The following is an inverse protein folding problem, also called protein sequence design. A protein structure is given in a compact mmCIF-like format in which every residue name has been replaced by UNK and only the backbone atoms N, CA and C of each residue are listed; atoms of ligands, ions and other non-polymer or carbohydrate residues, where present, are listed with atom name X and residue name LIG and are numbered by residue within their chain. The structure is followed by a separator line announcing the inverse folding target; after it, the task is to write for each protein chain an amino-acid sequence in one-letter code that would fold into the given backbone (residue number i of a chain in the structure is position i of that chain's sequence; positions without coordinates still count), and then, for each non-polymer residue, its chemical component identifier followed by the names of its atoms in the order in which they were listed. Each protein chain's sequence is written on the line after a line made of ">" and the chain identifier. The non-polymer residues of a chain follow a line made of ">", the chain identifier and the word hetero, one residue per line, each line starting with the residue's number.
data_IF_229301708371
#
_entry.id   IF_229301708371
#
_cell.length_a   1.000
_cell.length_b   1.000
_cell.length_c   1.000
_cell.angle_alpha   90.00
_cell.angle_beta   90.00
_cell.angle_gamma   90.00
#
_symmetry.space_group_name_H-M   'P 1'
#
loop_
_entity.id
_entity.type
_entity.pdbx_description
1 polymer ?
#
# COMPACT_ATOMS: atom_id res chain seq x y z
N UNK A 1 -73.43 -43.81 12.96
CA UNK A 1 -72.31 -43.71 13.77
C UNK A 1 -71.04 -44.29 13.93
N UNK A 2 -70.75 -45.43 13.35
CA UNK A 2 -69.79 -46.04 12.93
C UNK A 2 -68.34 -44.88 11.73
N UNK A 3 -68.99 -44.73 11.05
CA UNK A 3 -68.45 -43.70 10.17
C UNK A 3 -67.64 -42.86 10.51
N UNK A 4 -68.83 -41.94 11.32
CA UNK A 4 -68.76 -40.69 11.85
C UNK A 4 -66.85 -40.24 13.03
N UNK A 5 -67.47 -42.03 13.48
CA UNK A 5 -65.74 -42.16 14.67
C UNK A 5 -64.91 -42.82 13.89
N UNK A 6 -64.68 -43.29 12.47
CA UNK A 6 -63.55 -43.50 11.13
C UNK A 6 -62.81 -42.34 10.79
N UNK A 7 -63.63 -41.73 10.45
CA UNK A 7 -63.49 -39.91 10.23
C UNK A 7 -62.68 -39.18 10.81
N UNK A 8 -63.42 -39.46 11.97
CA UNK A 8 -62.29 -38.83 13.09
C UNK A 8 -61.03 -39.08 13.17
N UNK A 9 -61.00 -40.62 13.22
CA UNK A 9 -59.65 -41.25 13.57
C UNK A 9 -58.92 -40.76 12.28
N UNK A 10 -59.10 -41.06 11.32
CA UNK A 10 -58.68 -40.67 9.84
C UNK A 10 -57.54 -38.86 10.14
N UNK A 11 -58.44 -38.14 10.39
CA UNK A 11 -58.13 -37.13 10.68
C UNK A 11 -56.88 -36.66 11.84
N UNK A 12 -57.38 -37.71 12.71
CA UNK A 12 -56.01 -37.20 13.99
C UNK A 12 -55.09 -37.96 13.43
N UNK A 13 -55.11 -38.85 12.55
CA UNK A 13 -53.68 -39.69 11.77
C UNK A 13 -53.25 -38.59 11.42
N UNK A 14 -54.17 -38.16 10.22
CA UNK A 14 -53.22 -37.07 9.25
C UNK A 14 -52.24 -36.07 9.96
N UNK A 15 -53.40 -35.50 11.17
CA UNK A 15 -52.40 -34.37 12.35
C UNK A 15 -51.53 -34.87 12.70
N UNK A 16 -51.52 -36.14 12.92
CA UNK A 16 -50.14 -36.85 13.72
C UNK A 16 -49.03 -37.19 12.59
N UNK A 17 -49.23 -37.09 12.28
CA UNK A 17 -48.10 -37.79 10.66
C UNK A 17 -47.75 -36.09 10.53
N UNK A 18 -48.58 -34.98 9.94
CA UNK A 18 -47.98 -33.72 9.65
C UNK A 18 -47.22 -33.30 11.28
N UNK A 19 -47.72 -33.69 12.48
CA UNK A 19 -46.82 -32.94 13.34
C UNK A 19 -45.40 -33.61 13.86
N UNK A 20 -45.36 -35.00 13.33
CA UNK A 20 -44.03 -35.69 13.08
C UNK A 20 -43.33 -35.40 12.11
N UNK A 21 -43.84 -34.68 11.07
CA UNK A 21 -43.00 -34.65 10.08
C UNK A 21 -42.48 -33.25 10.04
N UNK A 22 -43.04 -32.48 10.53
CA UNK A 22 -42.63 -31.20 10.66
C UNK A 22 -41.39 -31.17 12.32
N UNK A 23 -41.81 -32.33 13.20
CA UNK A 23 -40.80 -32.21 14.21
C UNK A 23 -39.32 -33.15 14.06
N UNK A 24 -39.33 -34.05 12.98
CA UNK A 24 -38.26 -34.91 12.57
C UNK A 24 -37.53 -33.77 11.57
N UNK A 25 -37.67 -32.81 10.91
CA UNK A 25 -37.12 -32.57 9.96
C UNK A 25 -36.39 -31.16 10.12
N UNK A 26 -34.90 -31.58 11.16
CA UNK A 26 -34.08 -30.92 11.37
C UNK A 26 -33.17 -29.82 10.62
N UNK A 27 -34.26 -28.98 9.63
CA UNK A 27 -33.83 -28.62 8.84
C UNK A 27 -33.64 -26.67 9.13
N UNK A 28 -33.17 -25.71 9.04
CA UNK A 28 -33.38 -24.62 9.39
C UNK A 28 -34.75 -24.14 8.37
N UNK A 29 -35.14 -23.22 9.73
CA UNK A 29 -36.21 -22.16 9.20
C UNK A 29 -36.27 -21.60 8.25
N UNK A 30 -37.49 -21.14 7.51
CA UNK A 30 -36.91 -20.16 6.29
C UNK A 30 -36.32 -18.95 6.67
N UNK A 31 -36.31 -18.38 8.23
CA UNK A 31 -35.91 -17.27 8.67
C UNK A 31 -34.59 -17.40 8.85
N UNK A 32 -33.58 -18.36 9.24
CA UNK A 32 -32.57 -18.57 9.55
C UNK A 32 -32.22 -18.97 7.45
N UNK A 33 -32.91 -19.31 7.09
CA UNK A 33 -32.05 -19.77 5.91
C UNK A 33 -31.94 -18.60 4.79
N UNK A 34 -33.01 -17.18 5.53
CA UNK A 34 -32.91 -16.14 5.06
C UNK A 34 -32.05 -14.83 5.51
N UNK A 35 -31.69 -15.18 6.93
CA UNK A 35 -30.36 -14.58 7.57
C UNK A 35 -29.43 -15.37 6.76
N UNK A 36 -28.91 -16.28 7.00
CA UNK A 36 -27.34 -16.98 6.19
C UNK A 36 -27.49 -16.23 4.88
N UNK A 37 -28.50 -16.42 4.09
CA UNK A 37 -28.04 -15.42 2.31
C UNK A 37 -27.71 -14.33 2.64
N UNK A 38 -28.57 -13.51 3.54
CA UNK A 38 -27.98 -12.32 3.96
C UNK A 38 -26.93 -11.79 4.41
N UNK A 39 -26.20 -12.78 5.05
CA UNK A 39 -24.92 -12.69 5.75
C UNK A 39 -24.03 -12.87 4.28
N UNK A 40 -24.11 -13.77 3.82
CA UNK A 40 -23.56 -14.90 2.62
C UNK A 40 -23.26 -13.56 1.11
N UNK A 41 -24.62 -12.52 1.14
CA UNK A 41 -24.32 -11.57 0.18
C UNK A 41 -23.67 -10.51 0.52
N UNK A 42 -23.67 -10.16 2.00
CA UNK A 42 -22.81 -9.08 2.64
C UNK A 42 -21.42 -9.61 2.21
N UNK A 43 -21.11 -10.56 2.41
CA UNK A 43 -19.97 -10.95 3.14
C UNK A 43 -19.23 -10.84 0.72
N UNK A 44 -20.09 -11.43 -0.17
CA UNK A 44 -19.64 -11.14 -1.48
C UNK A 44 -19.78 -9.74 -1.86
N UNK A 45 -20.60 -8.84 -1.33
CA UNK A 45 -20.58 -7.63 -1.54
C UNK A 45 -19.30 -6.51 -1.38
N UNK A 46 -18.98 -6.64 -0.23
CA UNK A 46 -17.58 -6.39 0.27
C UNK A 46 -16.38 -6.59 -0.19
N UNK A 47 -16.36 -7.82 -0.90
CA UNK A 47 -15.32 -8.18 -1.41
C UNK A 47 -14.96 -7.07 -2.42
N UNK A 48 -15.64 -6.82 -3.70
CA UNK A 48 -15.43 -5.30 -4.66
C UNK A 48 -15.62 -4.42 -4.12
N UNK A 49 -15.77 -4.35 -3.21
CA UNK A 49 -16.01 -2.66 -2.76
C UNK A 49 -14.69 -2.36 -1.71
N UNK A 50 -13.77 -3.39 -1.03
CA UNK A 50 -12.52 -3.61 -0.61
C UNK A 50 -11.36 -3.71 -1.31
N UNK A 51 -12.02 -4.32 -2.82
CA UNK A 51 -10.49 -4.19 -4.21
C UNK A 51 -10.51 -2.85 -4.44
N UNK A 52 -11.88 -2.17 -4.65
CA UNK A 52 -11.84 -0.68 -5.19
C UNK A 52 -11.04 0.31 -4.22
N UNK A 53 -11.37 -0.20 -2.78
CA UNK A 53 -11.09 1.14 -1.89
C UNK A 53 -9.48 0.61 -1.36
N UNK A 54 -8.72 -0.46 -1.87
CA UNK A 54 -7.44 -0.55 -1.76
C UNK A 54 -6.81 -0.10 -2.80
N UNK A 55 -7.18 -0.50 -4.19
CA UNK A 55 -7.04 0.85 -5.22
C UNK A 55 -6.72 1.98 -5.50
N UNK A 56 -7.77 2.57 -4.40
CA UNK A 56 -7.49 4.25 -5.06
C UNK A 56 -7.18 4.45 -3.82
N UNK A 57 -7.01 3.53 -2.48
CA UNK A 57 -5.41 3.88 -1.48
C UNK A 57 -4.18 3.97 -2.32
N UNK A 58 -4.33 3.09 -2.99
CA UNK A 58 -2.92 2.89 -3.53
C UNK A 58 -2.44 3.87 -4.77
N UNK A 59 -3.01 4.41 -5.08
CA UNK A 59 -3.16 4.98 -6.29
C UNK A 59 -2.50 6.85 -5.21
N UNK A 60 -3.31 6.89 -4.21
CA UNK A 60 -3.30 8.07 -3.59
C UNK A 60 -1.79 7.99 -2.82
N UNK A 61 -1.42 7.50 -2.06
CA UNK A 61 -0.25 6.96 -1.43
C UNK A 61 1.12 6.47 -2.43
N UNK A 62 1.08 5.80 -3.26
CA UNK A 62 1.93 5.08 -4.00
C UNK A 62 2.32 6.04 -5.20
N UNK A 63 1.46 6.59 -6.07
CA UNK A 63 1.48 8.31 -6.83
C UNK A 63 2.32 8.87 -6.25
N UNK A 64 2.34 9.27 -5.19
CA UNK A 64 2.60 10.33 -4.21
C UNK A 64 4.54 10.24 -4.30
N UNK A 65 4.97 10.98 -5.30
CA UNK A 65 6.39 10.79 -5.27
C UNK A 65 7.30 11.25 -4.48
N UNK A 66 6.63 12.14 -3.01
CA UNK A 66 7.11 12.29 -1.80
C UNK A 66 7.82 11.43 -1.37
N UNK A 67 7.48 10.22 -1.13
CA UNK A 67 7.72 9.01 -0.30
C UNK A 67 9.21 8.80 -0.71
N UNK A 68 9.45 8.68 -2.30
CA UNK A 68 10.71 8.25 -2.83
C UNK A 68 11.70 9.17 -2.61
N UNK A 69 11.42 10.54 -2.13
CA UNK A 69 12.27 11.86 -2.04
C UNK A 69 12.69 11.66 -0.94
N UNK A 70 11.80 11.55 0.21
CA UNK A 70 12.19 11.61 1.47
C UNK A 70 13.23 10.08 1.92
N UNK A 71 12.75 8.91 1.31
CA UNK A 71 13.91 8.17 1.41
C UNK A 71 15.10 8.34 0.90
N UNK A 72 14.99 8.63 -0.50
CA UNK A 72 16.33 9.40 -0.89
C UNK A 72 17.07 10.44 -0.08
N UNK A 73 16.01 11.46 0.37
CA UNK A 73 16.87 12.32 1.36
C UNK A 73 17.34 12.03 2.89
N UNK A 74 16.31 10.81 3.36
CA UNK A 74 17.13 9.94 4.64
C UNK A 74 18.40 9.65 4.13
N UNK A 75 18.66 8.35 2.85
CA UNK A 75 19.48 8.07 2.82
C UNK A 75 21.08 9.08 2.34
N UNK A 76 20.75 9.85 1.69
CA UNK A 76 21.81 10.93 1.79
C UNK A 76 22.29 11.18 3.12
N UNK A 77 21.49 12.26 4.04
CA UNK A 77 21.53 12.43 4.88
C UNK A 77 22.50 11.60 5.85
N UNK A 78 21.93 10.07 6.11
CA UNK A 78 22.56 8.86 7.00
C UNK A 78 24.09 8.74 6.31
N UNK A 79 23.76 9.37 5.06
CA UNK A 79 25.56 8.80 4.25
C UNK A 79 26.19 10.02 4.97
N UNK A 80 26.01 11.23 4.57
CA UNK A 80 26.84 12.56 4.74
C UNK A 80 26.89 12.51 6.25
N UNK A 81 26.35 12.29 7.13
CA UNK A 81 26.34 12.35 8.65
C UNK A 81 26.49 11.19 9.28
N UNK A 82 27.31 10.21 8.54
CA UNK A 82 28.03 8.87 9.04
C UNK A 82 29.72 9.54 9.70
N UNK A 83 29.16 8.65 10.83
CA UNK A 83 30.96 8.92 11.86
C UNK A 83 32.17 8.97 11.09
N UNK A 84 32.12 8.15 10.05
CA UNK A 84 33.43 7.99 9.16
C UNK A 84 33.79 8.21 7.84
N UNK A 85 32.88 9.76 7.47
CA UNK A 85 32.81 10.24 6.59
C UNK A 85 34.13 11.67 6.77
N UNK A 86 35.06 11.18 5.66
CA UNK A 86 36.41 11.43 5.20
C UNK A 86 36.45 13.38 4.44
N UNK A 87 35.54 12.84 3.65
CA UNK A 87 35.80 13.65 2.45
C UNK A 87 34.33 13.79 1.92
N UNK A 88 33.81 15.51 1.31
CA UNK A 88 32.78 15.25 0.63
C UNK A 88 33.02 16.50 -0.93
N UNK A 89 32.86 16.05 -1.75
CA UNK A 89 32.91 16.60 -2.98
C UNK A 89 31.19 17.19 -3.84
N UNK A 90 30.86 17.94 -3.83
CA UNK A 90 30.00 18.23 -4.06
C UNK A 90 30.06 19.26 -5.55
N UNK A 91 29.72 18.35 -6.64
CA UNK A 91 29.40 19.24 -8.39
C UNK A 91 28.19 19.63 -8.45
N UNK A 92 27.92 20.26 -9.22
CA UNK A 92 26.51 21.08 -9.64
C UNK A 92 25.19 20.13 -9.57
N UNK A 93 25.50 19.00 -10.11
CA UNK A 93 24.26 18.02 -10.02
C UNK A 93 24.79 16.69 -9.40
N UNK A 94 25.72 16.17 -9.08
CA UNK A 94 26.62 15.16 -7.74
C UNK A 94 27.02 15.32 -6.87
N UNK A 95 26.95 14.78 -6.02
CA UNK A 95 27.68 14.74 -4.60
C UNK A 95 28.30 13.41 -4.25
N UNK A 96 29.54 13.33 -3.96
CA UNK A 96 30.03 12.30 -3.84
C UNK A 96 30.87 12.18 -2.21
N UNK A 97 30.60 11.29 -1.37
CA UNK A 97 30.53 10.90 0.14
C UNK A 97 31.94 9.84 0.13
N UNK A 98 33.05 10.50 0.26
CA UNK A 98 34.26 9.14 0.68
C UNK A 98 34.28 8.58 2.18
N UNK A 99 33.85 7.84 2.63
CA UNK A 99 34.24 7.15 3.71
C UNK A 99 35.01 5.86 3.91
N UNK A 100 35.67 5.72 5.35
CA UNK A 100 36.64 4.40 5.57
C UNK A 100 37.38 3.68 4.36
N UNK A 101 35.87 3.23 3.97
CA UNK A 101 35.75 1.59 3.64
C UNK A 101 34.90 1.74 2.00
N UNK A 102 34.40 3.22 1.50
CA UNK A 102 33.84 3.04 0.36
C UNK A 102 33.65 4.83 -0.20
N UNK A 103 33.36 4.81 -1.34
CA UNK A 103 33.15 5.69 -2.06
C UNK A 103 31.44 6.19 -2.45
N UNK A 104 30.50 6.63 -1.82
CA UNK A 104 28.93 6.38 -2.43
C UNK A 104 29.00 7.90 -3.00
N UNK A 105 28.76 7.72 -4.30
CA UNK A 105 28.05 8.97 -5.05
C UNK A 105 26.66 9.01 -5.98
N UNK A 106 26.26 10.18 -5.35
CA UNK A 106 24.69 10.40 -6.20
C UNK A 106 24.79 11.23 -6.44
N UNK A 107 24.19 10.75 -8.19
CA UNK A 107 24.01 11.63 -9.32
C UNK A 107 22.58 11.80 -10.05
N UNK A 108 22.28 12.62 -11.10
CA UNK A 108 21.18 12.64 -11.63
C UNK A 108 21.65 11.86 -12.94
N UNK A 109 21.31 11.11 -13.61
CA UNK A 109 21.39 10.82 -14.77
C UNK A 109 19.98 9.65 -15.49
N UNK A 110 19.53 10.23 -16.59
CA UNK A 110 18.91 10.04 -17.84
C UNK A 110 17.34 10.18 -16.27
N UNK A 111 17.18 11.43 -16.42
CA UNK A 111 16.38 11.85 -15.52
C UNK A 111 15.70 10.81 -14.06
N UNK A 112 16.74 10.59 -13.63
CA UNK A 112 16.79 9.55 -12.27
C UNK A 112 17.89 9.91 -11.49
N UNK A 113 17.66 10.19 -10.08
CA UNK A 113 18.64 9.93 -9.09
C UNK A 113 19.16 8.80 -8.91
N UNK A 114 20.54 8.44 -9.11
CA UNK A 114 21.71 7.30 -9.32
C UNK A 114 22.52 6.93 -8.04
N UNK A 115 22.05 6.01 -7.13
CA UNK A 115 23.43 5.75 -5.68
C UNK A 115 24.27 4.73 -6.38
N UNK A 116 25.22 4.81 -6.72
CA UNK A 116 26.65 4.11 -6.49
C UNK A 116 27.68 3.63 -5.64
N UNK A 117 28.35 2.43 -5.17
CA UNK A 117 29.22 2.51 -3.92
C UNK A 117 30.36 2.23 -4.12
N UNK A 118 31.50 2.30 -4.21
CA UNK A 118 32.76 1.96 -4.77
C UNK A 118 32.54 1.72 -6.17
N UNK A 119 32.00 2.93 -7.07
CA UNK A 119 32.15 2.84 -8.44
C UNK A 119 31.24 1.67 -9.04
N UNK A 120 30.69 0.65 -8.24
CA UNK A 120 29.92 -0.90 -8.65
C UNK A 120 28.37 -0.96 -8.39
N UNK A 121 27.51 -0.80 -9.10
CA UNK A 121 26.18 -0.78 -9.06
C UNK A 121 25.33 0.40 -9.13
N UNK A 122 24.22 0.32 -10.15
CA UNK A 122 23.51 1.99 -10.34
C UNK A 122 22.04 1.59 -9.42
N UNK A 123 21.86 2.10 -8.20
CA UNK A 123 20.68 1.84 -7.65
C UNK A 123 20.25 2.66 -7.97
N UNK A 124 18.89 2.99 -8.20
CA UNK A 124 17.95 4.13 -8.63
C UNK A 124 16.94 4.37 -6.76
N UNK A 125 17.38 5.89 -6.72
CA UNK A 125 16.55 6.46 -5.37
C UNK A 125 15.43 6.90 -6.05
N UNK A 126 15.34 7.54 -7.19
CA UNK A 126 14.05 8.26 -7.87
C UNK A 126 13.83 8.26 -8.98
N UNK A 127 12.95 8.49 -9.52
CA UNK A 127 12.64 8.73 -11.10
C UNK A 127 11.93 9.68 -11.35
N UNK A 128 12.04 10.23 -13.20
CA UNK A 128 11.09 11.62 -13.35
C UNK A 128 11.88 13.00 -12.62
N UNK A 129 13.15 12.90 -12.46
CA UNK A 129 14.58 13.77 -11.72
C UNK A 129 14.43 14.67 -12.83
N UNK A 130 13.90 16.12 -13.13
CA UNK A 130 14.23 16.68 -14.10
C UNK A 130 15.76 17.45 -14.00
N UNK A 131 16.12 17.89 -12.47
CA UNK A 131 17.01 18.47 -11.84
C UNK A 131 17.28 18.86 -10.47
N UNK A 132 18.32 18.62 -10.30
CA UNK A 132 19.03 18.26 -9.02
C UNK A 132 20.47 19.04 -8.94
N UNK A 133 20.24 19.94 -7.79
CA UNK A 133 21.41 21.09 -7.05
C UNK A 133 21.29 20.91 -5.97
N UNK A 134 22.98 20.56 -5.36
CA UNK A 134 23.45 20.68 -3.92
C UNK A 134 24.85 21.98 -3.63
N UNK A 135 24.17 22.28 -2.86
CA UNK A 135 24.84 23.61 -2.28
C UNK A 135 25.73 23.48 -0.82
N UNK A 136 26.78 23.50 -0.67
CA UNK A 136 27.59 23.90 0.21
C UNK A 136 27.35 25.10 1.08
N UNK A 137 26.50 25.15 2.15
CA UNK A 137 25.66 26.22 2.88
C UNK A 137 27.01 27.11 4.24
N UNK A 138 27.30 25.63 4.75
CA UNK A 138 28.63 26.08 5.91
C UNK A 138 28.91 24.54 6.18
N UNK A 139 30.09 24.23 7.05
CA UNK A 139 31.27 23.61 6.99
C UNK A 139 30.72 22.08 6.87
N UNK A 140 29.44 21.72 7.80
CA UNK A 140 28.79 20.44 7.26
C UNK A 140 27.68 20.38 6.93
N UNK A 141 26.38 21.37 6.17
CA UNK A 141 25.50 21.80 5.97
C UNK A 141 25.43 21.70 4.25
N UNK A 142 23.95 20.80 3.79
CA UNK A 142 24.41 20.85 2.40
C UNK A 142 23.13 20.65 2.05
N UNK A 143 22.53 21.96 1.04
CA UNK A 143 21.44 22.33 0.81
C UNK A 143 20.90 21.33 -0.42
N UNK A 144 20.10 20.70 -0.76
CA UNK A 144 19.70 19.93 -2.03
C UNK A 144 18.23 20.88 -2.67
N UNK A 145 18.42 20.99 -4.01
CA UNK A 145 17.27 21.24 -4.34
C UNK A 145 16.91 20.36 -5.60
N UNK A 146 15.51 20.20 -5.58
CA UNK A 146 15.34 18.85 -6.57
C UNK A 146 13.78 19.27 -7.44
N UNK A 147 13.92 19.25 -8.60
CA UNK A 147 13.01 19.68 -9.72
C UNK A 147 12.43 18.52 -9.91
N UNK A 148 11.31 18.66 -9.71
CA UNK A 148 10.76 16.83 -10.35
C UNK A 148 9.75 16.74 -11.40
N UNK A 149 9.22 15.65 -11.60
CA UNK A 149 7.64 15.69 -12.63
C UNK A 149 6.82 14.54 -12.22
N UNK A 150 5.74 15.09 -11.38
CA UNK A 150 4.54 14.08 -11.21
C UNK A 150 3.57 14.49 -12.18
N UNK A 151 2.77 13.49 -13.33
CA UNK A 151 2.01 13.75 -13.95
C UNK A 151 2.44 14.88 -15.14
N UNK A 152 1.81 15.82 -14.93
CA UNK A 152 1.52 17.06 -15.78
C UNK A 152 2.51 18.06 -15.16
N UNK A 153 2.47 18.04 -13.48
CA UNK A 153 3.29 19.13 -12.93
C UNK A 153 4.61 18.75 -12.56
N UNK A 154 5.46 20.44 -12.61
CA UNK A 154 6.54 20.63 -12.02
C UNK A 154 6.52 20.96 -10.81
N UNK A 155 7.46 19.95 -9.71
CA UNK A 155 7.33 20.19 -8.51
C UNK A 155 8.73 20.51 -8.18
N UNK A 156 9.31 21.33 -7.14
CA UNK A 156 10.76 21.94 -6.45
C UNK A 156 10.35 21.90 -5.18
N UNK A 157 11.51 21.54 -4.64
CA UNK A 157 11.50 20.97 -3.11
C UNK A 157 13.36 21.08 -2.74
N UNK A 158 13.42 21.89 -1.63
CA UNK A 158 14.63 22.40 -1.18
C UNK A 158 14.52 21.60 0.26
N UNK A 159 15.70 20.90 0.47
CA UNK A 159 15.90 20.02 1.59
C UNK A 159 17.56 20.25 2.39
N UNK A 160 17.35 20.11 3.47
CA UNK A 160 18.63 20.48 4.04
C UNK A 160 19.16 18.83 4.65
N UNK A 161 20.31 18.59 3.84
CA UNK A 161 20.72 17.30 4.24
C UNK A 161 20.94 16.82 5.78
#
# INVERSE_FOLDING_TARGET
>A
MKLFRQLINYVYETIKLHKNIVIEKQGFTLIESLIALFIQITIVLLIPLIIMSLGQFKATVFDDRTYDIELMVKDISNSLHSENVKAQVIRKKELEIHDDYSEVNYKLRNQKMIKTVGHKGNITMCNHVLDVYFEKIAHDFIVMKITYQEGTTTHEKEVLL
#
